data_IF_992066761184
#
_entry.id   IF_992066761184
#
_cell.length_a   1.000
_cell.length_b   1.000
_cell.length_c   1.000
_cell.angle_alpha   90.00
_cell.angle_beta   90.00
_cell.angle_gamma   90.00
#
_symmetry.space_group_name_H-M   'P 1'
#
loop_
_entity.id
_entity.type
_entity.pdbx_description
1 polymer ?
#
# COMPACT_ATOMS: atom_id res chain seq x y z
N UNK A 1 -43.11 -12.86 -32.14
CA UNK A 1 -43.96 -11.19 -33.05
C UNK A 1 -44.98 -10.79 -32.46
N UNK A 2 -45.07 -9.73 -32.61
CA UNK A 2 -45.60 -8.49 -31.44
C UNK A 2 -44.89 -7.79 -30.43
N UNK A 3 -43.77 -7.20 -30.53
CA UNK A 3 -44.12 -5.39 -30.91
C UNK A 3 -45.18 -4.90 -29.44
N UNK A 4 -44.53 -4.07 -28.89
CA UNK A 4 -44.46 -2.43 -28.95
C UNK A 4 -45.50 -1.83 -27.86
N UNK A 5 -45.45 -0.74 -27.06
CA UNK A 5 -45.21 0.34 -27.01
C UNK A 5 -45.46 0.81 -26.01
N UNK A 6 -44.23 1.69 -24.97
CA UNK A 6 -43.81 2.83 -25.19
C UNK A 6 -44.90 3.82 -24.40
N UNK A 7 -44.56 4.57 -22.83
CA UNK A 7 -44.47 5.86 -22.96
C UNK A 7 -45.74 6.38 -22.74
N UNK A 8 -45.99 5.94 -21.19
CA UNK A 8 -46.86 7.40 -20.53
C UNK A 8 -46.39 7.70 -18.87
N UNK A 9 -46.10 9.22 -18.58
CA UNK A 9 -46.26 10.58 -18.75
C UNK A 9 -45.56 10.98 -18.05
N UNK A 10 -44.81 12.06 -17.90
CA UNK A 10 -44.84 13.14 -16.91
C UNK A 10 -45.60 13.60 -16.10
N UNK A 11 -45.74 13.70 -14.65
CA UNK A 11 -46.12 14.57 -13.37
C UNK A 11 -45.57 13.38 -12.28
N UNK A 12 -45.42 13.72 -10.75
CA UNK A 12 -45.72 15.68 -10.17
C UNK A 12 -45.27 15.54 -9.29
N UNK A 13 -44.52 16.95 -9.08
CA UNK A 13 -43.78 17.48 -7.73
C UNK A 13 -44.54 17.07 -6.34
N UNK A 14 -43.15 17.11 -5.69
CA UNK A 14 -43.06 18.03 -4.47
C UNK A 14 -43.89 17.23 -3.13
N UNK A 15 -43.38 16.84 -2.15
CA UNK A 15 -43.26 17.15 -0.87
C UNK A 15 -42.38 16.48 0.32
N UNK A 16 -41.41 17.65 0.59
CA UNK A 16 -40.75 17.89 2.40
C UNK A 16 -41.91 18.22 3.15
N UNK A 17 -41.61 17.33 4.16
CA UNK A 17 -41.69 17.47 5.37
C UNK A 17 -42.77 16.34 5.70
N UNK A 18 -42.38 15.72 6.83
CA UNK A 18 -42.72 14.67 7.97
C UNK A 18 -41.69 13.94 8.72
N UNK A 19 -41.67 14.57 9.80
CA UNK A 19 -41.65 14.13 11.09
C UNK A 19 -40.90 15.30 11.99
N UNK A 20 -42.21 15.56 13.09
CA UNK A 20 -42.11 16.76 14.13
C UNK A 20 -42.33 15.41 15.37
N UNK A 21 -41.88 15.40 16.08
CA UNK A 21 -42.22 14.14 17.22
C UNK A 21 -41.13 15.25 18.57
N UNK A 22 -41.65 15.68 18.95
CA UNK A 22 -43.11 15.99 20.55
C UNK A 22 -42.09 15.27 21.77
N UNK A 23 -42.28 16.46 22.18
CA UNK A 23 -42.33 16.86 23.98
C UNK A 23 -41.83 15.77 24.92
N UNK A 24 -40.96 15.96 25.73
CA UNK A 24 -40.84 16.30 27.32
C UNK A 24 -41.70 16.25 28.10
N UNK A 25 -41.65 15.74 28.94
CA UNK A 25 -42.06 16.09 29.98
C UNK A 25 -42.03 14.71 31.50
N UNK A 26 -41.34 14.96 32.60
CA UNK A 26 -40.92 14.83 33.99
C UNK A 26 -41.50 14.57 35.21
N UNK A 27 -41.37 13.45 36.08
CA UNK A 27 -41.56 13.48 37.20
C UNK A 27 -42.06 12.10 38.48
N UNK A 28 -41.23 11.86 39.41
CA UNK A 28 -41.03 11.05 40.59
C UNK A 28 -41.69 9.59 41.02
N UNK A 29 -40.68 8.37 41.20
CA UNK A 29 -39.82 8.64 42.48
C UNK A 29 -41.02 7.92 43.31
N UNK A 30 -40.61 6.49 43.85
CA UNK A 30 -40.47 5.94 45.30
C UNK A 30 -40.86 4.67 44.46
N UNK A 31 -39.83 3.77 45.86
CA UNK A 31 -40.01 2.01 46.16
C UNK A 31 -39.18 1.37 46.41
N UNK A 32 -38.30 1.56 47.54
CA UNK A 32 -38.07 0.39 48.42
C UNK A 32 -36.63 -0.63 47.22
N UNK A 33 -35.81 -0.23 47.90
CA UNK A 33 -34.31 -1.40 48.55
C UNK A 33 -34.16 -2.69 48.16
N UNK A 34 -32.24 -2.62 48.17
CA UNK A 34 -31.36 -3.48 48.04
C UNK A 34 -31.66 -4.37 46.90
N UNK A 35 -29.98 -4.58 46.40
CA UNK A 35 -28.80 -4.96 46.71
C UNK A 35 -27.51 -4.30 45.84
N UNK A 36 -26.68 -4.08 46.61
CA UNK A 36 -25.41 -3.81 45.96
C UNK A 36 -24.51 -4.50 45.15
N UNK A 37 -24.56 -4.31 43.76
CA UNK A 37 -23.05 -5.05 43.19
C UNK A 37 -22.76 -4.11 41.88
N UNK A 38 -21.66 -3.20 41.64
CA UNK A 38 -21.12 -3.20 40.63
C UNK A 38 -21.47 -3.98 39.05
N UNK A 39 -22.17 -3.39 38.08
CA UNK A 39 -22.13 -4.06 36.78
C UNK A 39 -22.10 -3.10 35.98
N UNK A 40 -20.55 -3.42 35.39
CA UNK A 40 -20.13 -2.60 34.23
C UNK A 40 -20.80 -2.46 33.30
N UNK A 41 -20.87 -1.35 32.19
CA UNK A 41 -21.78 -1.43 31.03
C UNK A 41 -20.69 -2.26 30.27
N UNK A 42 -21.88 -3.55 30.00
CA UNK A 42 -21.52 -4.41 28.72
C UNK A 42 -22.31 -3.84 27.58
N UNK A 43 -21.38 -2.79 26.49
CA UNK A 43 -21.07 -2.53 25.47
C UNK A 43 -20.01 -3.08 24.80
N UNK A 44 -19.48 -4.10 24.49
CA UNK A 44 -18.79 -4.78 23.17
C UNK A 44 -18.99 -5.72 22.34
N UNK A 45 -19.74 -5.61 21.34
CA UNK A 45 -20.22 -6.54 20.39
C UNK A 45 -19.20 -6.78 19.93
N UNK A 46 -18.31 -8.21 20.00
CA UNK A 46 -17.13 -8.49 20.13
C UNK A 46 -17.15 -8.71 18.19
N UNK A 47 -16.31 -8.29 17.54
CA UNK A 47 -16.21 -8.74 16.00
C UNK A 47 -15.19 -9.85 15.67
N UNK A 48 -16.02 -10.82 16.00
CA UNK A 48 -15.28 -11.94 15.41
C UNK A 48 -15.40 -11.71 13.51
N UNK A 49 -14.76 -12.55 12.94
CA UNK A 49 -13.98 -12.29 11.70
C UNK A 49 -13.12 -11.58 10.96
N UNK A 50 -12.20 -11.67 11.57
CA UNK A 50 -11.02 -11.72 10.73
C UNK A 50 -9.67 -11.25 11.76
N UNK A 51 -8.81 -12.41 11.77
CA UNK A 51 -7.36 -12.10 12.19
C UNK A 51 -6.61 -11.46 11.14
N UNK A 52 -5.69 -10.31 11.52
CA UNK A 52 -4.59 -10.51 10.77
C UNK A 52 -3.77 -11.59 10.88
N UNK A 53 -3.12 -11.79 10.53
CA UNK A 53 -1.85 -12.51 10.31
C UNK A 53 -1.00 -11.37 11.06
N UNK A 54 -1.01 -11.40 12.02
CA UNK A 54 0.41 -10.64 12.68
C UNK A 54 1.53 -11.60 12.44
N UNK A 55 2.20 -11.61 11.90
CA UNK A 55 3.34 -12.21 11.48
C UNK A 55 3.96 -11.58 13.11
N UNK A 56 4.56 -12.48 13.87
CA UNK A 56 5.64 -11.97 14.69
C UNK A 56 6.56 -11.37 14.49
N UNK A 57 6.78 -10.20 15.21
CA UNK A 57 7.61 -8.99 14.64
C UNK A 57 9.11 -9.83 15.73
N UNK A 58 9.66 -10.67 15.14
CA UNK A 58 11.09 -10.72 15.98
C UNK A 58 11.56 -9.21 16.63
N UNK A 59 11.76 -9.01 17.89
CA UNK A 59 12.48 -7.99 18.49
C UNK A 59 13.79 -7.78 17.63
N UNK A 60 14.12 -6.05 16.92
CA UNK A 60 15.38 -6.39 16.07
C UNK A 60 16.60 -6.30 16.50
N UNK A 61 16.97 -7.58 16.27
CA UNK A 61 18.27 -7.52 16.90
C UNK A 61 19.75 -6.52 16.95
N UNK A 62 20.06 -6.29 18.00
CA UNK A 62 20.50 -4.45 18.40
C UNK A 62 21.89 -4.73 17.81
N UNK A 63 22.28 -5.93 18.03
CA UNK A 63 23.98 -6.15 18.05
C UNK A 63 24.12 -7.16 16.66
N UNK A 64 24.66 -6.53 15.62
CA UNK A 64 25.12 -7.01 14.29
C UNK A 64 26.59 -7.09 14.21
N UNK A 65 27.41 -8.18 14.24
CA UNK A 65 29.11 -8.90 14.05
C UNK A 65 29.30 -7.35 12.57
N UNK A 66 30.39 -7.21 12.82
CA UNK A 66 31.63 -6.37 11.65
C UNK A 66 31.18 -7.44 10.28
N UNK A 67 31.11 -8.75 10.52
CA UNK A 67 31.13 -9.78 9.29
C UNK A 67 29.81 -9.87 8.55
N UNK A 68 28.79 -9.29 9.60
CA UNK A 68 27.30 -9.38 9.24
C UNK A 68 26.69 -8.48 8.24
N UNK A 69 27.53 -7.35 8.96
CA UNK A 69 27.57 -5.66 8.28
C UNK A 69 28.13 -5.77 6.93
N UNK A 70 29.38 -6.25 6.76
CA UNK A 70 30.26 -6.76 5.47
C UNK A 70 29.14 -7.26 4.57
N UNK A 71 29.00 -8.20 4.62
CA UNK A 71 27.68 -9.03 3.90
C UNK A 71 26.64 -8.03 3.71
N UNK A 72 25.95 -7.65 4.67
CA UNK A 72 24.93 -6.34 4.12
C UNK A 72 25.22 -5.06 3.31
N UNK A 73 26.56 -4.96 3.52
CA UNK A 73 27.33 -3.51 2.61
C UNK A 73 27.57 -4.18 1.21
N UNK A 74 27.93 -5.45 0.84
CA UNK A 74 27.87 -6.47 -0.38
C UNK A 74 26.61 -6.48 -0.94
N UNK A 75 25.68 -7.14 -0.43
CA UNK A 75 24.30 -7.05 -0.97
C UNK A 75 24.09 -5.74 -1.45
N UNK A 76 24.25 -4.85 -0.49
CA UNK A 76 23.45 -3.62 -0.88
C UNK A 76 24.13 -3.00 -1.71
N UNK A 77 25.32 -2.96 -2.08
CA UNK A 77 26.04 -2.55 -3.27
C UNK A 77 25.33 -3.15 -4.91
N UNK A 78 25.28 -4.62 -4.71
CA UNK A 78 24.54 -5.14 -5.89
C UNK A 78 23.07 -4.94 -5.95
N UNK A 79 22.54 -4.55 -5.00
CA UNK A 79 21.07 -4.40 -5.08
C UNK A 79 21.14 -3.00 -5.63
N UNK A 80 22.29 -1.93 -5.43
CA UNK A 80 21.85 -0.09 -5.98
C UNK A 80 22.51 -0.62 -7.29
N UNK A 81 23.54 -1.64 -7.56
CA UNK A 81 23.57 -1.50 -9.17
C UNK A 81 22.38 -2.02 -10.31
N UNK A 82 21.70 -2.79 -9.56
CA UNK A 82 20.23 -4.22 -9.92
C UNK A 82 19.44 -2.51 -10.26
N UNK A 83 18.96 -1.64 -9.01
CA UNK A 83 17.74 -0.87 -8.98
C UNK A 83 18.17 0.36 -9.84
N UNK A 84 19.77 0.64 -10.46
CA UNK A 84 20.34 1.65 -11.36
C UNK A 84 19.58 0.93 -12.65
N UNK A 85 20.02 -0.01 -12.87
CA UNK A 85 20.16 -0.83 -14.09
C UNK A 85 18.25 -0.89 -14.16
N UNK A 86 17.73 -1.08 -13.46
CA UNK A 86 16.33 -1.61 -13.70
C UNK A 86 15.62 -0.39 -14.06
N UNK A 87 16.16 1.45 -13.73
CA UNK A 87 15.50 2.54 -14.32
C UNK A 87 16.15 2.97 -15.78
N UNK A 88 16.90 2.43 -15.93
CA UNK A 88 17.60 2.55 -17.57
C UNK A 88 16.60 2.00 -18.13
N UNK A 89 16.12 0.05 -18.11
CA UNK A 89 15.69 -0.70 -18.68
C UNK A 89 13.98 -0.05 -18.87
N UNK A 90 13.32 0.50 -17.22
CA UNK A 90 12.52 1.49 -17.39
C UNK A 90 11.96 2.17 -18.61
N UNK A 91 12.85 3.18 -18.92
CA UNK A 91 13.02 4.25 -19.87
C UNK A 91 13.10 3.65 -21.20
N UNK A 92 13.81 2.38 -21.32
CA UNK A 92 14.17 1.89 -22.65
C UNK A 92 12.57 0.69 -23.22
N UNK A 93 12.15 0.28 -22.32
CA UNK A 93 10.66 0.01 -22.28
C UNK A 93 9.67 0.95 -23.12
N UNK A 94 9.66 2.32 -22.11
CA UNK A 94 8.79 3.03 -22.37
C UNK A 94 8.96 3.26 -23.96
N UNK A 95 10.09 4.32 -23.94
CA UNK A 95 10.74 4.81 -25.19
C UNK A 95 10.39 3.90 -26.67
N UNK A 96 10.82 2.38 -25.97
CA UNK A 96 10.09 1.35 -27.30
C UNK A 96 9.05 0.84 -27.77
N UNK A 97 8.15 1.72 -27.10
CA UNK A 97 6.65 1.39 -27.22
C UNK A 97 6.30 3.01 -27.83
N UNK A 98 7.04 3.71 -28.32
CA UNK A 98 6.83 4.84 -28.89
C UNK A 98 6.29 6.21 -28.22
N UNK A 99 6.37 5.62 -26.77
CA UNK A 99 5.66 6.76 -25.86
C UNK A 99 7.11 7.35 -24.45
N UNK A 100 6.45 8.70 -24.43
CA UNK A 100 7.56 9.50 -24.23
C UNK A 100 7.47 9.24 -22.11
N UNK A 101 8.27 9.42 -21.32
CA UNK A 101 8.80 9.00 -20.22
C UNK A 101 7.52 9.84 -19.19
N UNK A 102 7.31 11.27 -19.58
CA UNK A 102 6.65 12.45 -19.31
C UNK A 102 5.22 12.10 -19.33
N UNK A 103 4.85 11.42 -20.62
CA UNK A 103 3.38 11.01 -20.73
C UNK A 103 2.92 9.98 -19.76
N UNK A 104 3.95 9.04 -20.13
CA UNK A 104 3.71 7.83 -19.37
C UNK A 104 3.33 7.46 -17.99
N UNK A 105 4.54 8.72 -17.01
CA UNK A 105 4.26 9.10 -16.02
C UNK A 105 2.95 10.00 -15.46
N UNK A 106 2.49 10.91 -16.30
CA UNK A 106 1.40 11.49 -16.68
C UNK A 106 0.04 10.29 -16.29
N UNK A 107 -0.07 9.75 -17.61
CA UNK A 107 -0.83 8.03 -17.74
C UNK A 107 -0.96 7.57 -16.12
N UNK A 108 0.32 6.80 -15.76
CA UNK A 108 0.49 6.03 -14.88
C UNK A 108 -0.30 6.98 -13.40
N UNK A 109 -0.19 8.37 -13.01
CA UNK A 109 -0.82 8.92 -12.22
C UNK A 109 -2.26 8.96 -11.81
N UNK A 110 -2.58 9.20 -13.19
CA UNK A 110 -4.05 9.07 -13.00
C UNK A 110 -4.67 7.65 -12.94
N UNK A 111 -3.89 6.26 -12.97
CA UNK A 111 -4.64 5.33 -13.12
C UNK A 111 -4.65 5.54 -11.30
N UNK A 112 -3.70 6.16 -10.27
CA UNK A 112 -3.59 5.84 -9.12
C UNK A 112 -4.87 6.58 -8.63
N UNK A 113 -5.10 7.62 -8.96
CA UNK A 113 -6.28 8.98 -8.43
C UNK A 113 -7.66 8.16 -8.65
N UNK A 114 -8.02 8.70 -7.27
CA UNK A 114 -8.80 8.43 -6.80
C UNK A 114 -10.63 8.74 -8.07
N UNK A 115 -10.35 9.89 -8.43
CA UNK A 115 -11.20 10.61 -9.69
C UNK A 115 -10.29 10.96 -10.84
N UNK A 116 -10.07 10.01 -12.00
CA UNK A 116 -9.18 10.44 -12.96
C UNK A 116 -10.04 10.98 -13.74
N UNK A 117 -9.78 12.68 -13.87
CA UNK A 117 -9.88 12.74 -14.99
C UNK A 117 -9.79 12.54 -16.02
N UNK A 118 -10.52 13.06 -17.46
CA UNK A 118 -9.84 12.35 -18.62
C UNK A 118 -9.06 13.04 -19.47
N UNK A 119 -7.71 12.25 -19.52
CA UNK A 119 -6.58 13.31 -20.58
C UNK A 119 -7.36 12.51 -21.27
N UNK A 120 -6.94 13.56 -22.44
CA UNK A 120 -7.46 13.45 -24.03
C UNK A 120 -5.79 12.92 -24.62
N UNK A 121 -5.79 11.87 -24.48
CA UNK A 121 -4.38 11.14 -24.58
C UNK A 121 -4.93 10.45 -26.17
N UNK A 122 -4.39 10.16 -27.23
CA UNK A 122 -4.50 9.56 -28.67
C UNK A 122 -5.14 7.92 -27.90
N UNK A 123 -5.29 7.36 -29.35
CA UNK A 123 -5.77 6.18 -28.66
C UNK A 123 -4.49 5.01 -28.92
N UNK A 124 -3.16 5.47 -29.39
CA UNK A 124 -2.04 4.82 -29.64
C UNK A 124 -1.09 5.01 -28.31
N UNK A 125 -1.04 6.09 -27.65
CA UNK A 125 -0.79 6.70 -26.51
C UNK A 125 -1.21 5.15 -25.73
N UNK A 126 -2.42 5.00 -25.60
CA UNK A 126 -2.81 4.69 -24.87
C UNK A 126 -2.65 2.76 -25.05
N UNK A 127 -2.55 2.23 -26.01
CA UNK A 127 -2.14 0.74 -26.28
C UNK A 127 -0.66 1.13 -25.96
N UNK A 128 -0.32 1.77 -26.46
CA UNK A 128 1.88 1.98 -25.52
C UNK A 128 1.56 2.50 -24.36
N UNK A 129 0.95 2.78 -23.56
CA UNK A 129 1.12 2.86 -21.91
C UNK A 129 0.68 1.62 -21.62
N UNK A 130 -0.42 0.76 -22.41
CA UNK A 130 -1.03 -0.51 -22.03
C UNK A 130 0.58 -1.57 -21.75
N UNK A 131 0.70 -1.58 -23.22
CA UNK A 131 1.97 -2.70 -23.70
C UNK A 131 3.59 -2.05 -22.64
N UNK A 132 3.71 -1.47 -22.22
CA UNK A 132 4.73 -0.42 -21.36
C UNK A 132 4.83 -1.62 -20.13
N UNK A 133 3.04 -0.99 -19.58
CA UNK A 133 2.67 -1.37 -18.32
C UNK A 133 2.92 -3.06 -18.02
N UNK A 134 2.66 -3.71 -18.93
CA UNK A 134 3.16 -5.67 -18.55
C UNK A 134 4.56 -5.81 -18.92
N UNK A 135 5.56 -4.91 -19.94
CA UNK A 135 6.89 -4.88 -19.83
C UNK A 135 7.04 -4.80 -18.52
N UNK A 136 7.17 -3.45 -17.83
CA UNK A 136 7.51 -3.29 -16.63
C UNK A 136 7.21 -4.03 -15.51
N UNK A 137 5.69 -4.40 -15.25
CA UNK A 137 5.28 -5.67 -14.77
C UNK A 137 6.41 -7.10 -14.33
N UNK A 138 6.45 -7.10 -15.68
CA UNK A 138 7.76 -8.79 -15.88
C UNK A 138 8.61 -8.44 -15.31
N UNK A 139 9.74 -6.56 -15.91
CA UNK A 139 10.47 -6.46 -15.16
C UNK A 139 10.90 -5.92 -13.47
N UNK A 140 9.51 -5.89 -13.03
CA UNK A 140 9.32 -5.59 -11.17
C UNK A 140 9.61 -7.33 -10.53
N UNK A 141 9.21 -7.96 -11.52
CA UNK A 141 8.90 -9.91 -11.04
C UNK A 141 10.43 -10.27 -11.38
N UNK A 142 11.17 -10.05 -12.27
CA UNK A 142 12.45 -10.53 -12.68
C UNK A 142 13.33 -9.33 -11.14
N UNK A 143 13.56 -8.07 -11.10
CA UNK A 143 14.10 -7.36 -10.05
C UNK A 143 14.31 -7.88 -8.37
N UNK A 144 12.76 -8.39 -8.49
CA UNK A 144 12.47 -8.74 -7.35
C UNK A 144 13.26 -10.61 -6.71
N UNK A 145 13.72 -11.07 -7.97
CA UNK A 145 13.97 -12.23 -8.09
C UNK A 145 16.03 -12.16 -8.11
N UNK A 146 16.58 -11.28 -8.87
CA UNK A 146 17.84 -10.27 -9.21
C UNK A 146 18.21 -9.93 -7.91
N UNK A 147 17.49 -9.41 -6.96
CA UNK A 147 17.74 -8.37 -5.40
C UNK A 147 17.77 -9.45 -4.82
N UNK A 148 16.90 -10.86 -4.46
CA UNK A 148 16.97 -11.95 -3.75
C UNK A 148 18.38 -12.81 -3.77
N UNK A 149 18.62 -13.10 -5.31
CA UNK A 149 19.40 -13.45 -5.25
C UNK A 149 20.87 -12.99 -5.27
N UNK A 150 20.86 -11.94 -4.89
CA UNK A 150 22.19 -10.71 -5.00
C UNK A 150 21.98 -10.96 -3.17
N UNK A 151 21.34 -10.81 -2.47
CA UNK A 151 21.32 -11.02 -0.70
C UNK A 151 22.17 -12.28 -0.35
N UNK A 152 21.38 -13.78 -1.41
CA UNK A 152 21.86 -15.08 -0.64
C UNK A 152 23.03 -14.93 -1.83
N UNK A 153 24.03 -14.78 -2.34
CA UNK A 153 25.17 -14.53 -3.03
C UNK A 153 26.23 -13.85 -2.41
N UNK A 154 25.74 -12.85 -1.47
CA UNK A 154 26.32 -12.53 -0.15
C UNK A 154 26.67 -12.98 1.07
N UNK A 155 25.83 -14.43 0.99
CA UNK A 155 26.02 -15.21 2.06
C UNK A 155 25.25 -14.66 3.35
N UNK A 156 23.94 -14.24 3.16
CA UNK A 156 22.93 -13.49 3.58
C UNK A 156 21.93 -14.08 3.43
N UNK A 157 20.46 -14.15 4.83
CA UNK A 157 19.92 -14.32 4.31
C UNK A 157 18.84 -13.23 4.42
N UNK A 158 17.69 -13.24 3.64
CA UNK A 158 16.57 -12.74 2.74
C UNK A 158 15.86 -11.80 4.72
N UNK A 159 15.77 -12.60 5.45
CA UNK A 159 15.42 -12.11 6.79
C UNK A 159 16.19 -11.43 7.41
N UNK A 160 17.33 -12.09 7.66
CA UNK A 160 18.70 -11.15 8.35
C UNK A 160 19.02 -9.94 7.41
N UNK A 161 19.14 -9.75 5.73
CA UNK A 161 19.17 -8.81 5.32
C UNK A 161 17.87 -7.35 5.64
N UNK A 162 16.69 -8.25 5.51
CA UNK A 162 15.68 -7.30 6.21
C UNK A 162 15.47 -6.62 7.68
N UNK A 163 16.19 -7.81 8.41
CA UNK A 163 16.11 -6.80 9.98
C UNK A 163 17.67 -5.84 10.56
N UNK A 164 18.28 -6.10 9.46
CA UNK A 164 19.74 -5.28 9.34
C UNK A 164 18.83 -3.64 8.68
N UNK A 165 18.26 -3.93 7.59
CA UNK A 165 17.98 -3.04 6.87
C UNK A 165 17.20 -2.13 7.83
N UNK A 166 15.96 -2.73 8.62
CA UNK A 166 15.22 -2.37 9.35
C UNK A 166 15.91 -1.35 10.70
N UNK A 167 16.75 -1.66 11.06
CA UNK A 167 17.58 -1.51 12.43
C UNK A 167 18.37 -0.18 11.75
N UNK A 168 19.07 -0.27 10.82
CA UNK A 168 19.94 0.80 9.85
C UNK A 168 19.21 2.13 9.75
N UNK A 169 17.82 1.79 9.59
CA UNK A 169 16.98 2.97 9.25
C UNK A 169 16.47 3.60 10.42
N UNK A 170 17.20 3.20 11.97
CA UNK A 170 16.70 4.08 13.45
C UNK A 170 17.55 3.96 13.72
N UNK A 171 18.63 3.32 13.78
CA UNK A 171 20.06 3.12 14.35
C UNK A 171 21.25 3.92 13.86
N UNK A 172 21.17 5.36 14.62
CA UNK A 172 22.64 6.41 13.47
C UNK A 172 23.56 5.94 14.07
N UNK A 173 24.24 4.92 14.91
CA UNK A 173 25.41 4.42 15.22
C UNK A 173 25.75 3.71 14.07
N UNK A 174 24.69 1.93 13.81
CA UNK A 174 24.44 1.63 12.72
C UNK A 174 24.94 2.15 11.50
N UNK A 175 24.21 3.35 11.32
CA UNK A 175 24.48 3.98 9.86
C UNK A 175 25.59 4.50 9.99
N UNK A 176 26.31 5.24 10.77
CA UNK A 176 27.88 5.64 11.03
C UNK A 176 28.50 4.31 10.42
N UNK A 177 28.96 3.18 11.45
CA UNK A 177 29.48 1.85 10.95
C UNK A 177 29.52 1.91 9.45
N UNK A 178 27.96 0.99 9.27
CA UNK A 178 27.88 0.69 7.89
C UNK A 178 28.65 2.04 6.64
N UNK A 179 28.20 3.22 7.08
CA UNK A 179 28.91 4.46 6.07
C UNK A 179 30.72 4.21 5.88
N UNK A 180 31.04 3.93 7.52
CA UNK A 180 32.79 3.85 7.65
C UNK A 180 32.77 2.55 6.69
N UNK A 181 31.99 1.07 6.33
CA UNK A 181 32.35 0.20 5.86
C UNK A 181 32.41 0.64 4.21
N UNK A 182 31.84 0.78 3.40
CA UNK A 182 30.97 1.26 2.02
C UNK A 182 32.59 2.21 1.70
N UNK A 183 33.57 3.28 2.66
CA UNK A 183 34.43 4.30 2.42
C UNK A 183 35.84 3.47 2.09
N UNK A 184 35.33 2.32 2.57
CA UNK A 184 36.85 1.31 2.72
C UNK A 184 37.78 0.97 1.58
#
# INVERSE_FOLDING_TARGET
MSLQSANDFVTCTKSRKDRMIMTLKSKHFIGSTIVVALTIFLQATSFAQALPQQQQQALPQTDYSDSQLERFVDASVKINEIQQGAQVEMVEIIEGQGLDVETFNEMASQQRSPNPEAMSVSDEDKMAFGQAMQQIQALQLELQQEMETAIIASDLQLEEYNQIMQAYQQDPELQQKVHSMMQR
#
